data_IF_568616217392
#
_entry.id   IF_568616217392
#
_cell.length_a   1.000
_cell.length_b   1.000
_cell.length_c   1.000
_cell.angle_alpha   90.00
_cell.angle_beta   90.00
_cell.angle_gamma   90.00
#
_symmetry.space_group_name_H-M   'P 1'
#
loop_
_entity.id
_entity.type
_entity.pdbx_description
1 polymer ?
#
# COMPACT_ATOMS: atom_id res chain seq x y z
N UNK A 1 -13.07 11.32 4.77
CA UNK A 1 -13.12 10.84 3.24
C UNK A 1 -12.27 9.85 2.65
N UNK A 2 -10.51 10.70 2.59
CA UNK A 2 -9.15 9.95 1.86
C UNK A 2 -9.11 8.93 2.46
N UNK A 3 -8.82 8.34 3.54
CA UNK A 3 -8.41 7.02 4.15
C UNK A 3 -9.54 5.83 3.41
N UNK A 4 -10.67 6.02 3.02
CA UNK A 4 -11.02 4.67 2.82
C UNK A 4 -11.34 4.57 1.65
N UNK A 5 -10.93 5.38 0.87
CA UNK A 5 -10.84 5.10 -0.44
C UNK A 5 -9.02 4.33 -1.00
N UNK A 6 -7.90 4.42 0.12
CA UNK A 6 -6.69 4.57 0.08
C UNK A 6 -7.02 2.68 0.61
N UNK A 7 -7.72 2.14 1.37
CA UNK A 7 -7.92 1.09 1.81
C UNK A 7 -8.98 0.50 0.98
N UNK A 8 -10.17 1.00 0.84
CA UNK A 8 -11.17 0.35 -0.74
C UNK A 8 -9.83 -0.06 -1.81
N UNK A 9 -9.03 0.23 -2.14
CA UNK A 9 -8.16 0.24 -3.36
C UNK A 9 -7.40 -0.92 -3.09
N UNK A 10 -6.57 -1.14 -1.89
CA UNK A 10 -5.52 -1.76 -1.25
C UNK A 10 -6.25 -3.49 -0.95
N UNK A 11 -7.52 -3.08 -0.59
CA UNK A 11 -8.39 -4.24 -0.36
C UNK A 11 -8.67 -5.43 -1.61
N UNK A 12 -8.92 -3.97 -3.28
CA UNK A 12 -8.86 -4.85 -4.49
C UNK A 12 -7.82 -5.41 -5.14
N UNK A 13 -6.06 -4.85 -4.35
CA UNK A 13 -5.31 -5.35 -4.39
C UNK A 13 -5.17 -6.89 -4.30
N UNK A 14 -4.64 -7.57 -5.51
CA UNK A 14 -4.21 -9.77 -5.28
C UNK A 14 -2.46 -9.64 -4.90
N UNK A 15 -1.87 -8.28 -4.84
CA UNK A 15 -0.53 -8.15 -4.61
C UNK A 15 -0.19 -6.97 -4.32
N UNK A 16 1.19 -6.48 -3.62
CA UNK A 16 1.79 -5.66 -2.90
C UNK A 16 2.16 -4.48 -4.07
N UNK A 17 1.37 -3.18 -3.91
CA UNK A 17 1.37 -1.81 -4.75
C UNK A 17 2.39 -1.18 -4.10
N UNK A 18 2.28 0.10 -5.53
CA UNK A 18 3.65 1.15 -4.91
C UNK A 18 2.64 2.00 -4.60
N UNK A 19 3.36 3.37 -3.69
CA UNK A 19 2.50 3.89 -3.81
C UNK A 19 2.13 5.47 -5.01
N UNK A 20 3.14 4.75 -6.27
CA UNK A 20 2.62 5.32 -7.44
C UNK A 20 1.44 5.09 -8.25
N UNK A 21 1.77 3.59 -8.11
CA UNK A 21 0.13 2.35 -8.44
C UNK A 21 -1.02 3.15 -7.55
N UNK A 22 -1.30 2.98 -6.41
CA UNK A 22 -1.99 3.97 -5.52
C UNK A 22 -2.40 4.97 -6.16
N UNK A 23 -1.66 5.56 -6.18
CA UNK A 23 -1.96 7.35 -6.87
C UNK A 23 -2.27 7.25 -8.29
N UNK A 24 -2.20 6.79 -9.12
CA UNK A 24 -2.77 6.37 -10.53
C UNK A 24 -3.52 6.06 -10.45
N UNK A 25 -3.79 4.65 -9.34
CA UNK A 25 -4.96 3.97 -9.20
C UNK A 25 -6.60 4.97 -9.08
N UNK A 26 -6.00 6.08 -7.85
CA UNK A 26 -7.05 6.79 -7.65
C UNK A 26 -7.27 7.69 -8.25
N UNK A 27 -6.12 8.19 -9.33
CA UNK A 27 -6.13 9.31 -10.14
C UNK A 27 -5.89 10.33 -9.27
N UNK A 28 -4.93 10.29 -7.86
CA UNK A 28 -4.45 11.50 -6.56
C UNK A 28 -3.35 12.10 -6.71
N UNK A 29 -2.56 13.24 -6.34
CA UNK A 29 -1.14 13.34 -6.06
C UNK A 29 -0.49 12.20 -5.24
N UNK A 30 0.69 12.06 -4.93
CA UNK A 30 1.19 10.78 -4.45
C UNK A 30 1.79 11.36 -3.26
N UNK A 31 1.53 12.87 -3.19
CA UNK A 31 1.88 12.90 -1.86
C UNK A 31 1.07 13.05 -0.87
N UNK A 32 -0.31 13.12 -1.01
CA UNK A 32 -1.83 13.47 -0.26
C UNK A 32 -1.45 11.22 -0.14
N UNK A 33 -1.13 10.98 -1.20
CA UNK A 33 -1.26 9.60 -0.94
C UNK A 33 -0.57 8.89 0.13
N UNK A 34 1.07 9.41 0.41
CA UNK A 34 1.91 9.18 0.98
C UNK A 34 1.49 9.89 2.57
N UNK A 35 0.93 10.85 2.58
CA UNK A 35 0.68 10.99 3.85
C UNK A 35 -0.91 10.64 4.65
N UNK A 36 -1.61 9.42 4.12
CA UNK A 36 -2.64 8.92 4.36
C UNK A 36 -1.97 7.53 4.28
N UNK A 37 -1.23 6.93 3.84
CA UNK A 37 -0.44 5.45 4.30
C UNK A 37 0.22 5.78 5.47
N UNK A 38 0.97 6.92 5.98
CA UNK A 38 1.88 6.98 7.47
C UNK A 38 0.68 7.27 8.54
N UNK A 39 -0.45 8.04 8.40
CA UNK A 39 -1.48 8.07 9.31
C UNK A 39 -1.91 6.55 9.29
N UNK A 40 -2.34 6.02 8.45
CA UNK A 40 -2.72 4.97 8.21
C UNK A 40 -2.20 3.51 9.32
N UNK A 41 -1.36 3.79 8.80
CA UNK A 41 -0.11 2.57 9.74
C UNK A 41 0.35 2.81 11.13
N UNK A 42 0.00 4.72 11.68
CA UNK A 42 -0.05 5.26 13.04
C UNK A 42 -1.32 4.91 13.47
N UNK A 43 -2.44 4.50 13.24
CA UNK A 43 -4.01 4.38 13.73
C UNK A 43 -3.77 3.20 14.44
N UNK A 44 -3.17 1.94 13.40
CA UNK A 44 -3.44 0.79 13.81
C UNK A 44 -4.97 0.45 13.25
N UNK A 45 -5.44 1.07 12.87
CA UNK A 45 -7.18 0.54 12.41
C UNK A 45 -7.23 0.08 11.45
N UNK A 46 -5.88 -0.44 10.41
CA UNK A 46 -6.40 -1.49 9.32
C UNK A 46 -4.38 -2.25 10.00
N UNK A 47 -4.50 -3.76 9.17
CA UNK A 47 -3.21 -4.29 9.25
C UNK A 47 -3.00 -4.46 7.76
N UNK A 48 -2.17 -3.28 7.58
CA UNK A 48 -0.97 -3.12 6.41
C UNK A 48 0.12 -3.18 6.64
N UNK A 49 0.89 -3.81 5.57
CA UNK A 49 2.10 -4.13 5.63
C UNK A 49 2.79 -3.42 4.70
N UNK A 50 4.04 -2.50 5.41
CA UNK A 50 4.61 -1.62 4.52
C UNK A 50 6.13 -2.74 3.97
N UNK A 51 6.57 -3.39 2.78
CA UNK A 51 7.19 -4.18 2.29
C UNK A 51 8.32 -3.51 1.78
N UNK A 52 9.85 -3.68 1.69
CA UNK A 52 10.85 -3.27 1.22
C UNK A 52 11.17 -3.86 0.08
N UNK A 53 11.98 -3.27 -1.25
CA UNK A 53 12.13 -4.08 -2.32
C UNK A 53 12.55 -5.68 -2.79
N UNK A 54 13.11 -6.22 -1.97
CA UNK A 54 13.59 -7.37 -1.95
C UNK A 54 13.04 -8.39 -1.45
N UNK A 55 12.24 -7.57 -0.20
CA UNK A 55 10.69 -8.45 0.41
C UNK A 55 9.74 -8.90 -0.67
N UNK A 56 9.46 -7.49 -1.15
CA UNK A 56 8.41 -7.28 -2.14
C UNK A 56 8.90 -8.15 -3.47
N UNK A 57 9.42 -8.06 -3.81
CA UNK A 57 9.95 -8.79 -5.29
C UNK A 57 10.09 -10.09 -5.07
N UNK A 58 9.89 -11.06 -3.92
CA UNK A 58 10.12 -12.28 -3.56
C UNK A 58 8.52 -12.70 -3.31
N UNK A 59 7.95 -11.50 -2.92
CA UNK A 59 6.47 -11.88 -2.75
C UNK A 59 5.31 -11.83 -4.34
N UNK A 60 5.90 -10.79 -5.06
CA UNK A 60 5.52 -10.04 -6.49
C UNK A 60 6.12 -10.73 -7.71
N UNK A 61 7.49 -11.51 -7.41
CA UNK A 61 8.16 -11.66 -9.03
C UNK A 61 8.83 -11.33 -9.35
N UNK A 62 8.77 -9.91 -8.52
CA UNK A 62 9.46 -8.55 -10.11
C UNK A 62 10.65 -8.40 -9.68
N UNK A 63 11.45 -8.07 -10.57
CA UNK A 63 12.66 -7.68 -10.40
C UNK A 63 12.78 -6.47 -11.30
N UNK A 64 13.00 -5.23 -10.23
CA UNK A 64 14.05 -3.82 -10.87
C UNK A 64 12.62 -2.21 -10.35
N UNK A 65 13.45 -1.80 -9.27
CA UNK A 65 13.36 -0.64 -8.94
C UNK A 65 13.73 -0.44 -7.52
N UNK A 66 15.19 0.43 -7.53
CA UNK A 66 15.44 1.11 -6.35
C UNK A 66 15.00 2.08 -5.78
N UNK A 67 14.96 1.51 -4.54
CA UNK A 67 14.34 2.43 -3.20
C UNK A 67 12.88 2.53 -3.34
N UNK A 68 12.03 1.56 -3.79
CA UNK A 68 10.18 1.66 -3.77
C UNK A 68 9.99 1.12 -2.82
N UNK A 69 9.21 1.49 -2.09
CA UNK A 69 8.03 0.60 -0.53
C UNK A 69 6.70 0.42 -1.57
N UNK A 70 6.19 -0.67 -1.05
CA UNK A 70 5.31 -1.58 -1.44
C UNK A 70 4.70 -1.75 -0.27
N UNK A 71 3.25 -1.42 -0.60
CA UNK A 71 2.04 -1.59 0.39
C UNK A 71 0.97 -2.55 0.12
N UNK A 72 0.71 -3.17 1.15
CA UNK A 72 -0.73 -4.31 0.56
C UNK A 72 -1.41 -4.27 2.10
N UNK A 73 -2.67 -4.96 1.91
CA UNK A 73 -3.51 -5.40 3.20
C UNK A 73 -3.26 -6.54 3.48
N UNK A 74 -3.63 -7.32 4.77
CA UNK A 74 -3.62 -8.60 5.19
C UNK A 74 -4.85 -8.70 5.43
N UNK A 75 -5.62 -9.55 5.17
CA UNK A 75 -6.87 -10.37 5.24
C UNK A 75 -6.40 -10.84 6.84
N UNK A 76 -7.01 -10.81 8.03
CA UNK A 76 -7.01 -11.95 9.00
C UNK A 76 -6.19 -11.42 10.48
N UNK A 77 -6.59 -10.26 10.73
CA UNK A 77 -6.17 -10.08 12.18
C UNK A 77 -7.72 -8.99 12.61
N UNK A 78 -8.74 -9.88 12.94
CA UNK A 78 -10.14 -9.12 13.57
C UNK A 78 -11.31 -9.87 13.46
N UNK A 79 -11.24 -11.33 13.30
CA UNK A 79 -12.99 -11.89 13.49
C UNK A 79 -12.15 -13.31 14.56
#
# INVERSE_FOLDING_TARGET
MGQAEVVNFLKKCEKPVTRKEIADGLNWDPIRVSRLLKDLLKGKDIDFIEHQRDEASKLVGYVLLRRTRFFFLVEGYGD
#
